data_IF_000145270770
#
_entry.id   IF_000145270770
#
_cell.length_a   1.000
_cell.length_b   1.000
_cell.length_c   1.000
_cell.angle_alpha   90.00
_cell.angle_beta   90.00
_cell.angle_gamma   90.00
#
_symmetry.space_group_name_H-M   'P 1'
#
loop_
_entity.id
_entity.type
_entity.pdbx_description
1 polymer ?
#
# COMPACT_ATOMS: atom_id res chain seq x y z
N UNK A 1 -16.78 18.67 47.09
CA UNK A 1 -16.93 19.22 46.25
C UNK A 1 -18.29 20.14 45.75
N UNK A 2 -17.99 21.32 45.98
CA UNK A 2 -19.84 21.94 45.72
C UNK A 2 -20.24 21.39 44.97
N UNK A 3 -21.49 21.41 44.99
CA UNK A 3 -22.26 21.37 43.71
C UNK A 3 -22.37 22.09 42.26
N UNK A 4 -21.51 23.61 42.78
CA UNK A 4 -21.24 24.46 41.88
C UNK A 4 -19.97 23.92 40.63
N UNK A 5 -19.20 23.33 41.77
CA UNK A 5 -18.14 22.89 41.05
C UNK A 5 -18.17 21.19 39.79
N UNK A 6 -19.29 20.45 40.45
CA UNK A 6 -19.91 19.73 39.73
C UNK A 6 -20.43 20.00 38.69
N UNK A 7 -21.36 20.75 38.30
CA UNK A 7 -22.13 21.32 37.25
C UNK A 7 -20.98 22.56 36.24
N UNK A 8 -19.82 23.23 36.66
CA UNK A 8 -18.89 23.41 36.13
C UNK A 8 -18.07 22.33 35.69
N UNK A 9 -17.67 21.46 35.98
CA UNK A 9 -17.16 20.20 34.97
C UNK A 9 -18.31 19.05 34.04
N UNK A 10 -18.97 19.38 34.21
CA UNK A 10 -20.13 18.24 33.42
C UNK A 10 -20.24 19.29 32.32
N UNK A 11 -20.42 20.57 32.26
CA UNK A 11 -20.66 21.70 31.33
C UNK A 11 -19.38 21.76 30.41
N UNK A 12 -18.06 21.78 30.98
CA UNK A 12 -16.34 21.65 30.76
C UNK A 12 -16.39 20.20 29.94
N UNK A 13 -16.83 19.34 30.12
CA UNK A 13 -16.64 17.90 30.16
C UNK A 13 -17.94 17.75 28.31
N UNK A 14 -18.98 18.27 28.35
CA UNK A 14 -19.97 19.34 27.56
C UNK A 14 -19.19 19.53 26.45
N UNK A 15 -18.68 21.04 26.61
CA UNK A 15 -18.12 21.60 26.05
C UNK A 15 -16.56 21.02 24.69
N UNK A 16 -16.14 20.59 25.46
CA UNK A 16 -14.66 19.49 25.07
C UNK A 16 -15.49 18.44 23.79
N UNK A 17 -16.76 17.79 24.48
CA UNK A 17 -17.21 16.63 23.72
C UNK A 17 -18.28 17.49 22.77
N UNK A 18 -18.57 18.74 22.57
CA UNK A 18 -18.95 19.45 21.26
C UNK A 18 -17.55 19.75 20.41
N UNK A 19 -16.89 20.64 21.28
CA UNK A 19 -15.57 21.04 20.32
C UNK A 19 -15.15 19.43 19.28
N UNK A 20 -14.76 18.34 19.94
CA UNK A 20 -14.14 17.40 19.85
C UNK A 20 -15.21 17.02 18.46
N UNK A 21 -16.53 16.76 18.75
CA UNK A 21 -17.13 16.51 17.39
C UNK A 21 -17.39 17.15 16.26
N UNK A 22 -17.04 18.74 17.15
CA UNK A 22 -17.73 19.62 16.12
C UNK A 22 -16.05 19.80 15.24
N UNK A 23 -15.16 19.23 15.61
CA UNK A 23 -13.44 19.26 15.12
C UNK A 23 -13.38 18.36 14.07
N UNK A 24 -14.33 16.85 14.68
CA UNK A 24 -14.41 15.53 13.75
C UNK A 24 -15.13 16.00 12.72
N UNK A 25 -16.15 16.64 12.79
CA UNK A 25 -17.46 16.86 11.49
C UNK A 25 -16.53 18.17 10.94
N UNK A 26 -15.94 19.55 11.18
CA UNK A 26 -15.66 20.12 10.31
C UNK A 26 -13.98 19.56 9.67
N UNK A 27 -13.22 18.56 10.32
CA UNK A 27 -11.59 17.67 9.64
C UNK A 27 -12.72 17.06 8.99
N UNK A 28 -13.67 16.77 8.70
CA UNK A 28 -14.55 15.88 7.19
C UNK A 28 -14.36 16.55 6.13
N UNK A 29 -13.53 17.15 5.82
CA UNK A 29 -13.14 17.52 4.44
C UNK A 29 -13.81 16.70 3.32
N UNK A 30 -14.51 17.43 2.54
CA UNK A 30 -15.46 16.43 1.74
C UNK A 30 -15.04 15.51 1.14
N UNK A 31 -15.28 14.24 2.00
CA UNK A 31 -15.18 13.04 1.40
C UNK A 31 -15.65 12.38 0.23
N UNK A 32 -17.13 12.89 0.14
CA UNK A 32 -17.87 12.17 -0.89
C UNK A 32 -17.41 12.69 -2.43
N UNK A 33 -16.96 14.13 -2.40
CA UNK A 33 -15.69 13.66 -3.67
C UNK A 33 -15.01 13.18 -3.97
N UNK A 34 -14.25 12.29 -3.06
CA UNK A 34 -13.28 10.80 -3.42
C UNK A 34 -13.61 10.20 -3.85
N UNK A 35 -14.74 9.49 -3.41
CA UNK A 35 -15.62 8.37 -3.12
C UNK A 35 -16.33 8.29 -4.74
N UNK A 36 -16.53 9.42 -5.11
CA UNK A 36 -17.39 9.76 -6.51
C UNK A 36 -15.83 9.38 -7.76
N UNK A 37 -14.98 8.97 -7.26
CA UNK A 37 -13.73 8.38 -8.31
C UNK A 37 -13.72 7.18 -8.18
N UNK A 38 -14.59 6.21 -7.18
CA UNK A 38 -14.15 4.69 -7.02
C UNK A 38 -14.53 4.34 -8.48
N UNK A 39 -13.50 2.90 -8.59
CA UNK A 39 -13.60 2.31 -9.62
C UNK A 39 -13.81 3.10 -11.04
N UNK A 40 -13.45 4.09 -11.04
CA UNK A 40 -13.16 4.91 -11.76
C UNK A 40 -11.92 4.76 -12.98
N UNK A 41 -11.54 4.80 -14.11
CA UNK A 41 -10.20 4.38 -15.04
C UNK A 41 -9.96 5.81 -14.66
N UNK A 42 -8.70 5.46 -14.32
CA UNK A 42 -7.62 6.09 -14.16
C UNK A 42 -6.81 6.99 -15.51
N UNK A 43 -7.04 8.29 -15.80
CA UNK A 43 -6.45 9.19 -17.30
C UNK A 43 -5.43 8.34 -17.54
N UNK A 44 -4.98 8.71 -18.96
CA UNK A 44 -3.25 8.55 -19.49
C UNK A 44 -2.47 9.35 -19.29
N UNK A 45 -2.77 11.08 -18.52
CA UNK A 45 -1.92 11.36 -18.05
C UNK A 45 -2.13 11.44 -16.36
N UNK A 46 -2.78 10.60 -15.85
CA UNK A 46 -2.12 10.21 -14.23
C UNK A 46 -0.98 8.83 -14.08
N UNK A 47 -1.49 8.06 -15.40
CA UNK A 47 -0.07 6.69 -15.39
C UNK A 47 0.64 7.41 -16.02
N UNK A 48 0.77 7.64 -17.04
CA UNK A 48 2.20 9.58 -17.48
C UNK A 48 3.16 9.61 -16.01
N UNK A 49 1.98 10.01 -15.13
CA UNK A 49 3.00 11.13 -13.91
C UNK A 49 3.32 9.89 -13.18
N UNK A 50 2.45 8.62 -12.97
CA UNK A 50 3.25 7.60 -11.91
C UNK A 50 4.91 7.13 -12.36
N UNK A 51 4.22 7.14 -13.62
CA UNK A 51 5.79 6.08 -14.60
C UNK A 51 6.60 7.41 -14.75
N UNK A 52 6.61 8.40 -15.14
CA UNK A 52 7.72 9.09 -14.14
C UNK A 52 8.49 9.60 -13.08
N UNK A 53 7.51 9.53 -12.28
CA UNK A 53 7.98 9.47 -10.67
C UNK A 53 8.79 8.00 -10.57
N UNK A 54 8.20 6.48 -11.04
CA UNK A 54 8.61 5.77 -11.03
C UNK A 54 10.15 5.87 -11.55
N UNK A 55 10.18 6.12 -12.35
CA UNK A 55 11.42 6.20 -13.77
C UNK A 55 12.64 7.33 -13.42
N UNK A 56 12.25 7.93 -12.07
CA UNK A 56 13.15 9.21 -11.67
C UNK A 56 14.37 8.66 -10.85
N UNK A 57 15.44 7.76 -11.30
CA UNK A 57 16.17 7.24 -10.42
C UNK A 57 16.97 8.79 -9.41
N UNK A 58 17.02 10.05 -9.77
CA UNK A 58 17.86 10.88 -8.73
C UNK A 58 16.48 11.15 -7.81
N UNK A 59 15.17 10.87 -7.87
CA UNK A 59 14.00 10.84 -6.81
C UNK A 59 14.52 9.74 -6.05
N UNK A 60 14.67 8.37 -6.05
CA UNK A 60 14.99 7.46 -5.37
C UNK A 60 16.30 7.13 -4.83
N UNK A 61 17.51 7.70 -5.47
CA UNK A 61 18.80 7.66 -4.55
C UNK A 61 18.75 9.31 -3.57
N UNK A 62 17.92 9.97 -3.72
CA UNK A 62 17.97 11.36 -2.82
C UNK A 62 16.91 10.54 -1.53
N UNK A 63 16.21 9.75 -1.84
CA UNK A 63 15.44 9.26 -0.54
C UNK A 63 15.17 7.83 -0.15
N UNK A 64 16.26 6.72 -0.95
CA UNK A 64 16.93 5.67 0.14
C UNK A 64 15.70 5.00 0.39
N UNK A 65 15.41 4.45 1.56
CA UNK A 65 14.41 3.33 1.91
C UNK A 65 13.70 4.42 2.92
N UNK A 66 13.84 5.68 2.71
CA UNK A 66 13.50 6.96 3.63
C UNK A 66 12.98 6.69 4.84
N UNK A 67 11.71 6.62 5.54
CA UNK A 67 10.74 6.46 6.26
C UNK A 67 10.47 5.43 6.80
N UNK A 68 10.93 4.45 5.96
CA UNK A 68 10.59 2.75 6.13
C UNK A 68 11.37 2.35 7.51
N UNK A 69 10.08 1.67 8.19
CA UNK A 69 11.23 1.17 9.81
C UNK A 69 11.80 -0.16 9.49
N UNK A 70 13.36 0.10 9.84
CA UNK A 70 14.22 -1.24 9.99
C UNK A 70 14.33 -2.18 11.55
N UNK A 71 14.70 -2.88 11.57
CA UNK A 71 15.08 -3.57 12.53
C UNK A 71 14.53 -4.50 13.15
N UNK A 72 14.67 -5.23 13.98
CA UNK A 72 13.55 -6.48 14.71
C UNK A 72 12.13 -6.06 15.00
N UNK A 73 11.42 -5.01 14.70
CA UNK A 73 9.83 -4.43 15.02
C UNK A 73 9.88 -4.03 13.52
N UNK A 74 11.04 -4.06 12.74
CA UNK A 74 10.25 -2.89 11.14
C UNK A 74 9.29 -3.74 10.17
N UNK A 75 9.43 -3.04 9.26
CA UNK A 75 8.34 -3.45 8.78
C UNK A 75 8.79 -4.39 7.03
N UNK A 76 10.08 -4.41 6.87
CA UNK A 76 10.82 -4.68 5.87
C UNK A 76 10.42 -5.85 5.54
N UNK A 77 10.23 -6.29 4.02
CA UNK A 77 9.36 -7.96 3.43
C UNK A 77 10.89 -8.96 4.17
N UNK A 78 10.53 -10.01 5.03
CA UNK A 78 10.86 -11.06 5.18
C UNK A 78 11.64 -12.23 4.17
N UNK A 79 12.63 -12.40 4.09
CA UNK A 79 13.40 -13.18 3.30
C UNK A 79 13.33 -14.60 3.86
N UNK A 80 12.68 -15.14 2.89
CA UNK A 80 11.87 -16.39 2.91
C UNK A 80 13.13 -18.23 2.55
N UNK A 81 14.10 -17.62 2.46
CA UNK A 81 15.27 -18.25 2.15
C UNK A 81 14.81 -19.97 1.38
N UNK A 82 13.45 -19.80 0.52
CA UNK A 82 13.06 -20.57 -0.50
C UNK A 82 14.50 -20.57 -1.49
N UNK A 83 14.47 -21.88 -1.80
CA UNK A 83 15.07 -22.11 -2.88
C UNK A 83 14.45 -22.62 -4.38
N UNK A 84 13.08 -21.92 -4.23
CA UNK A 84 12.16 -22.58 -5.60
C UNK A 84 11.80 -20.82 -5.79
N UNK A 85 11.43 -20.08 -7.00
CA UNK A 85 10.70 -19.06 -7.29
C UNK A 85 9.35 -19.45 -7.62
N UNK A 86 9.03 -18.37 -7.35
CA UNK A 86 7.05 -18.71 -7.98
C UNK A 86 7.23 -18.14 -9.24
N UNK A 87 6.67 -18.71 -10.10
CA UNK A 87 6.61 -18.78 -11.65
C UNK A 87 5.61 -17.94 -11.77
N UNK A 88 5.18 -17.58 -12.62
CA UNK A 88 3.65 -17.02 -13.21
C UNK A 88 3.52 -17.98 -14.89
N UNK A 89 2.26 -17.50 -15.34
CA UNK A 89 2.34 -18.63 -16.12
C UNK A 89 2.88 -18.85 -17.73
N UNK A 90 3.72 -17.52 -17.89
CA UNK A 90 4.68 -17.11 -18.82
C UNK A 90 5.90 -17.86 -18.68
N UNK A 91 6.34 -18.53 -17.30
CA UNK A 91 7.90 -19.09 -16.79
C UNK A 91 8.30 -18.04 -16.24
N UNK A 92 7.83 -16.41 -16.14
CA UNK A 92 8.57 -15.38 -15.19
C UNK A 92 8.28 -15.53 -13.81
N UNK A 93 9.24 -14.96 -13.18
CA UNK A 93 9.06 -14.86 -11.50
C UNK A 93 8.16 -13.95 -11.50
N UNK A 94 7.15 -14.47 -10.32
CA UNK A 94 5.53 -13.87 -10.08
C UNK A 94 5.51 -12.77 -8.67
N UNK A 95 5.59 -11.48 -8.65
CA UNK A 95 5.12 -10.43 -7.95
C UNK A 95 3.38 -10.95 -7.71
N UNK A 96 3.13 -11.95 -6.56
CA UNK A 96 1.99 -11.97 -5.88
C UNK A 96 1.52 -10.79 -4.79
N UNK A 97 0.20 -10.34 -4.83
CA UNK A 97 -0.07 -9.47 -4.50
C UNK A 97 -1.97 -9.70 -3.77
N UNK A 98 -2.25 -10.12 -2.27
CA UNK A 98 -3.75 -10.32 -1.67
C UNK A 98 -3.48 -9.11 -0.53
N UNK A 99 -4.83 -8.12 -0.94
CA UNK A 99 -5.50 -7.41 -0.48
C UNK A 99 -6.54 -7.23 -0.46
N UNK A 100 -7.32 -5.95 -0.15
CA UNK A 100 -8.94 -5.57 0.32
C UNK A 100 -8.72 -3.97 -0.67
N UNK A 101 -10.19 -3.61 -1.35
CA UNK A 101 -9.90 -2.13 -1.31
C UNK A 101 -10.04 -1.56 -0.31
N UNK A 102 -11.04 -1.95 0.89
CA UNK A 102 -11.52 -1.23 1.86
C UNK A 102 -10.07 -0.75 2.85
N UNK A 103 -9.39 -1.76 2.68
CA UNK A 103 -7.62 -1.78 3.70
C UNK A 103 -7.13 -0.78 3.75
N UNK A 104 -7.29 0.16 4.46
CA UNK A 104 -6.17 1.41 4.12
C UNK A 104 -4.49 0.86 4.46
N UNK A 105 -4.06 -0.05 5.27
CA UNK A 105 -2.80 -0.57 4.83
C UNK A 105 -2.48 -1.00 3.54
N UNK A 106 -3.70 -1.26 2.58
CA UNK A 106 -3.39 -2.06 1.37
C UNK A 106 -3.63 -0.47 0.63
N UNK A 107 -4.07 0.53 0.48
CA UNK A 107 -3.96 1.60 0.38
C UNK A 107 -2.60 2.65 -0.03
N UNK A 108 -2.25 2.09 0.86
CA UNK A 108 -0.69 2.36 1.00
C UNK A 108 0.31 1.48 -0.15
N UNK A 109 0.65 0.64 0.40
CA UNK A 109 1.16 -0.07 -0.15
C UNK A 109 1.07 -0.22 -1.77
N UNK A 110 -0.49 -0.17 -2.12
CA UNK A 110 -0.40 0.13 -3.82
C UNK A 110 0.63 1.49 -4.04
N UNK A 111 -0.04 2.62 -3.27
CA UNK A 111 0.93 3.22 -4.21
C UNK A 111 2.23 2.56 -4.41
N UNK A 112 2.76 2.51 -3.36
CA UNK A 112 4.33 2.06 -3.31
C UNK A 112 4.83 0.91 -4.52
N UNK A 113 3.87 -0.12 -4.43
CA UNK A 113 3.88 -1.69 -5.58
C UNK A 113 3.73 -0.70 -6.70
N UNK A 114 2.94 0.01 -7.08
CA UNK A 114 2.39 0.58 -8.33
C UNK A 114 3.88 1.33 -8.83
N UNK A 115 4.53 2.52 -7.92
CA UNK A 115 5.36 2.45 -8.27
C UNK A 115 6.90 1.53 -8.49
N UNK A 116 6.95 0.58 -7.59
CA UNK A 116 8.07 -0.29 -7.98
C UNK A 116 7.78 -1.05 -9.58
N UNK A 117 6.54 -1.70 -9.20
CA UNK A 117 6.22 -2.44 -11.07
C UNK A 117 6.16 -1.97 -12.04
N UNK A 118 6.11 -0.31 -12.07
CA UNK A 118 6.51 0.45 -13.12
C UNK A 118 7.67 0.36 -13.42
N UNK A 119 8.71 0.14 -12.60
CA UNK A 119 10.40 0.23 -12.82
C UNK A 119 10.52 -0.93 -13.75
N UNK A 120 9.90 -2.50 -14.14
CA UNK A 120 9.46 -3.12 -14.64
C UNK A 120 8.98 -3.51 -15.31
N UNK A 121 8.12 -2.81 -15.52
CA UNK A 121 6.90 -2.96 -17.05
C UNK A 121 5.85 -1.80 -16.61
N UNK A 122 4.80 -1.76 -17.24
CA UNK A 122 4.00 -0.20 -16.99
C UNK A 122 2.88 -0.95 -16.61
N UNK A 123 1.87 -0.02 -16.47
CA UNK A 123 0.29 -0.11 -15.94
C UNK A 123 -0.21 0.34 -17.29
N UNK A 124 -1.44 -0.25 -17.83
CA UNK A 124 -1.71 0.50 -19.53
C UNK A 124 -3.42 0.54 -18.61
N UNK A 125 -4.02 0.09 -17.18
CA UNK A 125 -5.03 0.43 -16.57
C UNK A 125 -5.10 0.29 -15.27
N UNK A 126 -5.58 1.02 -14.55
CA UNK A 126 -5.54 1.39 -13.41
C UNK A 126 -6.78 2.10 -13.19
N UNK A 127 -7.66 2.01 -11.63
CA UNK A 127 -8.85 2.63 -11.15
C UNK A 127 -8.54 2.96 -10.30
N UNK A 128 -9.07 4.53 -9.52
CA UNK A 128 -9.05 4.78 -8.39
C UNK A 128 -9.94 4.19 -7.34
N UNK A 129 -9.40 4.40 -6.27
CA UNK A 129 -10.04 3.82 -5.13
C UNK A 129 -9.81 4.47 -4.25
N UNK A 130 -10.52 4.48 -2.84
CA UNK A 130 -10.55 4.75 -1.36
C UNK A 130 -10.47 3.78 -0.57
N UNK A 131 -10.11 3.29 0.43
CA UNK A 131 -10.09 2.50 1.95
C UNK A 131 -11.67 2.86 2.27
N UNK A 132 -12.08 2.15 3.11
CA UNK A 132 -13.47 2.10 4.04
C UNK A 132 -13.50 3.71 4.37
N UNK A 133 -14.55 3.94 4.69
CA UNK A 133 -14.99 5.36 5.41
C UNK A 133 -15.31 4.80 6.75
N UNK A 134 -15.17 3.47 7.23
CA UNK A 134 -15.54 3.19 8.83
C UNK A 134 -14.27 2.44 9.48
N UNK A 135 -12.96 2.58 8.47
CA UNK A 135 -11.65 1.90 9.17
C UNK A 135 -10.90 2.57 9.70
N UNK A 136 -9.65 2.13 9.49
CA UNK A 136 -8.37 2.85 10.72
C UNK A 136 -8.23 4.80 10.46
N UNK A 137 -7.69 4.21 8.55
CA UNK A 137 -7.41 5.45 7.97
C UNK A 137 -9.04 5.86 7.21
N UNK A 138 -9.68 6.45 7.29
CA UNK A 138 -11.02 6.14 6.38
C UNK A 138 -10.73 7.04 4.87
N UNK A 139 -10.96 6.18 4.17
CA UNK A 139 -11.52 7.13 2.46
C UNK A 139 -9.70 7.52 2.25
N UNK A 140 -8.86 6.67 2.98
CA UNK A 140 -7.66 7.11 2.28
C UNK A 140 -7.48 6.50 0.60
N UNK A 141 -6.96 7.69 0.00
CA UNK A 141 -7.10 7.91 -1.54
C UNK A 141 -6.03 6.66 -2.40
N UNK A 142 -6.16 5.78 -3.49
CA UNK A 142 -5.54 5.05 -3.45
C UNK A 142 -5.94 4.73 -5.07
N UNK A 143 -5.75 3.39 -5.49
CA UNK A 143 -5.86 2.48 -6.56
C UNK A 143 -6.42 1.44 -6.20
N UNK A 144 -7.25 0.49 -7.63
CA UNK A 144 -7.49 -0.90 -6.69
C UNK A 144 -6.99 -1.64 -8.31
N UNK A 145 -6.30 -2.92 -8.04
CA UNK A 145 -5.90 -4.01 -8.69
C UNK A 145 -6.78 -4.68 -9.57
N UNK A 146 -8.00 -4.47 -9.15
CA UNK A 146 -9.23 -5.00 -9.73
C UNK A 146 -9.33 -4.47 -10.98
N UNK A 147 -9.06 -5.40 -12.05
CA UNK A 147 -9.69 -4.72 -13.44
C UNK A 147 -8.51 -4.04 -14.16
N UNK A 148 -6.96 -3.95 -13.13
CA UNK A 148 -6.27 -3.37 -13.59
C UNK A 148 -5.63 -4.18 -14.86
N UNK A 149 -4.67 -3.69 -15.62
CA UNK A 149 -3.81 -4.34 -16.67
C UNK A 149 -1.97 -3.74 -16.64
N UNK A 150 -1.32 -4.99 -16.49
CA UNK A 150 0.00 -4.55 -16.05
C UNK A 150 0.63 -6.01 -16.99
N UNK A 151 1.57 -5.00 -17.83
CA UNK A 151 2.80 -5.98 -18.47
C UNK A 151 4.17 -5.38 -18.11
N UNK A 152 5.05 -6.74 -18.16
CA UNK A 152 7.18 -6.54 -17.86
C UNK A 152 7.27 -8.01 -19.14
N UNK A 153 8.74 -7.48 -19.61
CA UNK A 153 9.12 -8.15 -19.89
C UNK A 153 9.84 -9.44 -18.86
N UNK A 154 10.38 -8.99 -17.88
CA UNK A 154 10.66 -9.73 -16.51
C UNK A 154 9.94 -10.29 -15.95
N UNK A 155 9.03 -9.77 -15.67
CA UNK A 155 8.12 -10.22 -14.38
C UNK A 155 6.93 -10.79 -14.46
N UNK A 156 6.03 -11.68 -13.53
CA UNK A 156 4.38 -11.47 -13.78
C UNK A 156 3.80 -10.53 -12.66
N UNK A 157 2.91 -9.84 -12.73
CA UNK A 157 1.90 -9.50 -11.26
C UNK A 157 0.82 -10.31 -11.42
N UNK A 158 0.22 -10.62 -10.08
CA UNK A 158 -0.99 -11.41 -9.97
C UNK A 158 -1.78 -10.63 -8.90
N UNK A 159 -2.53 -10.41 -8.85
CA UNK A 159 -3.70 -9.69 -7.48
C UNK A 159 -4.73 -10.31 -7.29
N UNK A 160 -5.03 -9.78 -5.93
CA UNK A 160 -6.66 -10.84 -5.61
C UNK A 160 -6.91 -8.86 -4.71
N UNK A 161 -7.65 -8.39 -5.15
CA UNK A 161 -8.45 -7.60 -3.80
C UNK A 161 -9.94 -8.72 -3.44
N UNK A 162 -9.55 -9.13 -2.15
CA UNK A 162 -10.70 -10.07 -1.64
C UNK A 162 -12.05 -9.50 -1.39
N UNK A 163 -11.74 -8.14 -1.13
CA UNK A 163 -13.10 -6.96 -0.31
C UNK A 163 -13.26 -6.01 -1.14
N UNK A 164 -14.39 -5.49 -1.18
CA UNK A 164 -14.63 -3.97 -1.80
C UNK A 164 -14.41 -3.15 -0.73
N UNK A 165 -14.39 -1.82 -0.70
CA UNK A 165 -14.41 -0.80 0.44
C UNK A 165 -15.55 -0.17 0.74
N UNK A 166 -17.09 -1.40 0.58
CA UNK A 166 -18.46 -1.14 1.22
C UNK A 166 -18.68 -2.03 2.57
N UNK A 167 -18.88 -1.87 3.54
CA UNK A 167 -18.97 -2.49 4.77
C UNK A 167 -20.70 -2.88 4.48
N UNK A 168 -20.76 -3.57 4.77
CA UNK A 168 -22.24 -4.38 4.86
C UNK A 168 -22.53 -5.05 6.12
N UNK A 169 -23.39 -4.03 6.68
CA UNK A 169 -24.04 -4.34 8.43
C UNK A 169 -25.09 -5.79 8.39
N UNK A 170 -24.93 -6.07 7.21
CA UNK A 170 -26.04 -7.03 7.44
C UNK A 170 -25.68 -8.53 7.67
N UNK A 171 -24.44 -8.58 7.08
CA UNK A 171 -23.34 -9.47 6.99
C UNK A 171 -22.36 -9.12 7.83
N UNK A 172 -22.51 -8.09 8.63
CA UNK A 172 -21.28 -7.37 9.63
C UNK A 172 -19.34 -7.86 9.17
N UNK A 173 -19.81 -7.68 7.84
CA UNK A 173 -18.34 -7.31 7.03
C UNK A 173 -18.50 -6.77 5.52
N UNK A 174 -17.34 -6.88 5.21
CA UNK A 174 -17.41 -6.12 3.68
C UNK A 174 -17.48 -6.85 3.10
N UNK A 175 -18.20 -6.40 1.47
CA UNK A 175 -18.77 -7.08 0.19
C UNK A 175 -17.55 -7.62 -0.33
N UNK A 176 -17.75 -9.37 -0.78
CA UNK A 176 -16.58 -9.95 -1.48
C UNK A 176 -16.20 -9.65 -2.82
N UNK A 177 -15.14 -10.04 -2.98
CA UNK A 177 -14.86 -8.97 -4.82
C UNK A 177 -14.25 -10.22 -5.12
N UNK A 178 -12.73 -10.76 -5.00
CA UNK A 178 -12.38 -12.00 -5.45
C UNK A 178 -12.31 -12.55 -4.56
N UNK A 179 -12.00 -14.12 -4.95
CA UNK A 179 -11.57 -15.24 -4.37
C UNK A 179 -10.49 -15.56 -5.04
N UNK A 180 -9.40 -15.73 -3.51
CA UNK A 180 -7.84 -16.40 -4.01
C UNK A 180 -7.70 -17.37 -4.25
N UNK A 181 -7.38 -18.40 -5.21
CA UNK A 181 -7.37 -19.35 -5.61
C UNK A 181 -6.41 -20.08 -4.84
N UNK A 182 -6.51 -21.54 -3.85
CA UNK A 182 -5.90 -21.95 -2.63
C UNK A 182 -4.31 -22.19 -3.42
N UNK A 183 -3.93 -22.70 -4.19
CA UNK A 183 -2.33 -22.10 -4.41
C UNK A 183 -1.59 -21.15 -4.02
N UNK A 184 -2.60 -20.02 -3.95
CA UNK A 184 -2.28 -18.82 -3.55
C UNK A 184 -2.60 -18.71 -2.13
N UNK A 185 -3.57 -18.94 -1.63
CA UNK A 185 -4.04 -18.95 -0.48
C UNK A 185 -3.28 -19.75 0.68
N UNK A 186 -3.00 -20.51 0.25
CA UNK A 186 -1.84 -21.13 0.85
C UNK A 186 -0.53 -20.90 1.37
N UNK A 187 0.16 -20.00 0.45
CA UNK A 187 1.67 -19.54 -0.18
C UNK A 187 1.75 -18.39 1.46
N UNK A 188 0.35 -17.63 1.52
CA UNK A 188 0.03 -16.85 2.04
C UNK A 188 -0.61 -16.79 3.62
N UNK A 189 -0.69 -18.28 3.84
CA UNK A 189 -1.40 -18.92 4.94
C UNK A 189 0.09 -19.34 5.51
N UNK A 190 0.98 -20.27 4.86
CA UNK A 190 2.40 -20.81 5.43
C UNK A 190 3.27 -19.63 5.70
N UNK A 191 3.04 -18.58 5.00
CA UNK A 191 4.47 -17.29 5.07
C UNK A 191 3.93 -16.65 6.50
N UNK A 192 2.22 -16.59 6.71
CA UNK A 192 1.86 -15.76 8.37
C UNK A 192 1.83 -16.85 9.42
N UNK A 193 1.51 -18.14 9.49
CA UNK A 193 1.70 -18.99 10.37
C UNK A 193 3.11 -19.26 10.44
N UNK A 194 4.15 -19.25 9.77
CA UNK A 194 5.87 -19.38 10.03
C UNK A 194 6.14 -18.04 10.77
N UNK A 195 5.86 -16.61 10.54
CA UNK A 195 6.37 -15.57 10.83
C UNK A 195 5.42 -14.91 11.79
N UNK A 196 4.21 -14.95 11.87
CA UNK A 196 3.09 -14.62 12.67
C UNK A 196 3.00 -15.33 13.63
N UNK A 197 2.66 -16.66 13.53
CA UNK A 197 2.05 -17.05 14.27
C UNK A 197 0.51 -17.44 14.08
N UNK A 198 0.23 -17.18 12.96
CA UNK A 198 -1.29 -16.95 12.64
C UNK A 198 -1.86 -17.77 11.48
N UNK A 199 -2.31 -18.34 11.17
CA UNK A 199 -3.12 -18.98 10.03
C UNK A 199 -3.57 -17.73 9.16
N UNK A 200 -4.42 -17.16 10.27
CA UNK A 200 -5.33 -15.47 9.30
C UNK A 200 -4.51 -14.42 8.86
N UNK A 201 -3.67 -14.86 7.47
CA UNK A 201 -2.57 -13.60 7.20
C UNK A 201 -3.68 -12.30 7.39
N UNK A 202 -2.50 -11.32 8.15
CA UNK A 202 -3.21 -9.88 7.74
C UNK A 202 -2.94 -9.57 6.39
N UNK A 203 -3.30 -8.47 5.86
CA UNK A 203 -3.22 -7.64 4.58
C UNK A 203 -3.48 -6.50 4.94
N UNK A 204 -2.26 -6.05 3.67
CA UNK A 204 -1.81 -6.74 2.61
C UNK A 204 -0.91 -7.57 2.98
N UNK A 205 -0.47 -8.60 2.17
CA UNK A 205 0.47 -9.56 1.80
C UNK A 205 0.94 -9.45 0.24
N UNK A 206 2.21 -9.08 0.35
CA UNK A 206 3.45 -9.48 -1.21
C UNK A 206 4.36 -10.26 -1.20
N UNK A 207 4.23 -11.32 -1.89
CA UNK A 207 5.15 -12.08 -2.27
C UNK A 207 6.11 -11.77 -3.80
N UNK A 208 7.13 -11.59 -3.23
CA UNK A 208 8.51 -11.32 -4.24
C UNK A 208 9.11 -12.71 -4.83
N UNK A 209 8.24 -13.63 -5.69
CA UNK A 209 8.89 -14.19 -6.24
C UNK A 209 9.09 -15.72 -5.22
N UNK A 210 8.63 -15.57 -4.10
CA UNK A 210 9.09 -16.76 -2.96
C UNK A 210 10.67 -16.04 -2.33
N UNK A 211 11.27 -15.32 -2.69
CA UNK A 211 12.51 -14.26 -2.30
C UNK A 211 12.27 -14.31 -1.22
N UNK A 212 11.02 -13.21 -0.89
CA UNK A 212 10.95 -12.49 0.58
C UNK A 212 9.48 -12.64 0.37
N UNK A 213 8.69 -11.82 1.50
CA UNK A 213 7.20 -11.77 1.55
C UNK A 213 7.07 -10.37 2.48
N UNK A 214 6.47 -9.74 2.47
CA UNK A 214 5.62 -8.58 3.38
C UNK A 214 4.77 -8.91 3.48
N UNK A 215 4.19 -8.76 4.72
CA UNK A 215 3.16 -9.41 5.79
C UNK A 215 2.82 -7.66 6.24
N UNK A 216 1.55 -7.01 6.11
CA UNK A 216 1.15 -5.56 6.27
C UNK A 216 2.02 -4.75 5.51
N UNK A 217 2.02 -3.78 5.97
CA UNK A 217 2.57 -2.35 5.01
C UNK A 217 3.84 -1.62 5.88
N UNK A 218 4.93 -1.47 4.94
CA UNK A 218 5.97 -0.08 5.08
C UNK A 218 5.34 0.88 5.33
N UNK A 219 4.29 1.65 5.51
CA UNK A 219 3.77 2.87 5.21
C UNK A 219 2.47 2.75 6.25
N UNK A 220 3.06 3.96 6.88
CA UNK A 220 2.07 4.08 7.88
C UNK A 220 0.86 5.22 6.97
N UNK A 221 -0.93 4.32 6.77
CA UNK A 221 -1.55 4.80 6.49
C UNK A 221 -2.74 6.32 6.42
N UNK A 222 -2.35 6.85 7.72
CA UNK A 222 -2.47 8.08 8.55
C UNK A 222 -1.57 9.20 7.69
N UNK A 223 -0.77 8.72 7.04
CA UNK A 223 0.39 9.64 6.39
C UNK A 223 -0.41 10.32 5.04
N UNK A 224 -1.57 9.99 4.70
CA UNK A 224 -2.22 10.21 3.00
C UNK A 224 -3.66 10.92 3.80
N UNK A 225 -3.58 10.58 5.51
CA UNK A 225 -4.59 11.30 5.55
C UNK A 225 -5.36 13.01 5.44
N UNK A 226 -6.70 12.81 4.42
CA UNK A 226 -6.95 14.28 3.97
C UNK A 226 -6.39 14.77 2.99
N UNK A 227 -5.93 13.83 1.48
CA UNK A 227 -5.26 14.18 0.76
C UNK A 227 -6.64 13.81 -0.33
N UNK A 228 -5.83 13.90 -1.44
CA UNK A 228 -6.25 13.67 -2.44
C UNK A 228 -5.05 13.31 -3.75
N UNK A 229 -5.89 12.41 -4.57
CA UNK A 229 -4.58 11.69 -5.76
C UNK A 229 -3.75 12.63 -6.49
N UNK A 230 -3.90 14.11 -6.91
CA UNK A 230 -3.22 14.92 -6.83
C UNK A 230 -2.23 15.61 -6.04
N UNK A 231 -2.70 15.65 -5.19
CA UNK A 231 -1.89 16.24 -3.86
C UNK A 231 -0.81 15.08 -3.65
N UNK A 232 -1.20 13.82 -3.28
CA UNK A 232 -0.11 12.53 -3.50
C UNK A 232 0.68 13.13 -4.26
N UNK A 233 0.19 12.55 -6.02
CA UNK A 233 1.60 12.51 -6.73
C UNK A 233 2.53 13.83 -6.97
N UNK A 234 1.62 15.33 -6.77
CA UNK A 234 1.93 16.10 -6.15
C UNK A 234 3.59 16.43 -5.50
N UNK A 235 3.31 15.48 -4.26
CA UNK A 235 3.96 15.35 -3.30
C UNK A 235 5.31 14.38 -3.32
N UNK A 236 4.82 12.99 -4.02
CA UNK A 236 5.39 11.84 -4.63
C UNK A 236 6.80 12.91 -5.55
N UNK A 237 6.33 13.76 -6.19
CA UNK A 237 7.89 14.71 -6.39
C UNK A 237 8.82 15.54 -6.07
N UNK A 238 8.25 15.82 -4.73
CA UNK A 238 9.48 16.22 -3.44
C UNK A 238 10.23 15.38 -2.72
N UNK A 239 11.41 15.14 -2.62
CA UNK A 239 11.84 13.94 -2.27
C UNK A 239 12.05 14.42 -0.58
N UNK A 240 11.75 15.80 -0.30
CA UNK A 240 11.36 16.24 1.07
C UNK A 240 10.35 16.14 1.56
N UNK A 241 9.00 15.84 0.60
CA UNK A 241 7.75 15.26 1.78
C UNK A 241 8.13 14.19 2.85
N UNK A 242 7.07 14.23 3.59
CA UNK A 242 6.88 12.95 4.44
C UNK A 242 6.06 11.73 3.23
N UNK A 243 5.24 11.87 2.59
CA UNK A 243 4.41 11.26 1.57
C UNK A 243 5.91 10.77 0.53
N UNK A 244 6.44 11.27 -0.03
CA UNK A 244 7.95 10.67 -0.81
C UNK A 244 8.81 10.27 -0.22
N UNK A 245 8.96 10.32 1.10
CA UNK A 245 9.94 9.63 2.05
C UNK A 245 9.03 7.83 2.18
N UNK A 246 7.83 8.25 2.66
CA UNK A 246 7.23 6.61 3.01
C UNK A 246 6.75 5.70 1.92
N UNK A 247 6.50 7.12 0.75
CA UNK A 247 6.21 5.58 -0.62
C UNK A 247 7.25 5.72 -1.73
N UNK A 248 7.61 6.65 -1.58
CA UNK A 248 8.79 6.14 -2.70
C UNK A 248 10.31 5.05 -2.15
N UNK A 249 10.20 5.48 -0.27
CA UNK A 249 11.30 4.77 0.17
C UNK A 249 10.52 3.42 0.53
N UNK A 250 9.55 2.90 0.52
CA UNK A 250 8.60 1.87 0.37
C UNK A 250 8.82 0.88 -1.09
N UNK A 251 8.63 2.00 -2.22
CA UNK A 251 9.06 1.42 -3.32
C UNK A 251 10.47 0.79 -3.59
N UNK A 252 11.24 1.58 -3.10
CA UNK A 252 12.81 1.02 -3.35
C UNK A 252 13.04 0.25 -2.94
N UNK A 253 12.49 -0.27 -1.68
CA UNK A 253 12.38 -1.56 -1.18
C UNK A 253 11.74 -2.43 -1.56
N UNK A 254 10.63 -2.50 -1.93
CA UNK A 254 10.15 -3.34 -3.18
C UNK A 254 10.93 -3.79 -4.32
N UNK A 255 11.64 -2.50 -5.09
CA UNK A 255 12.32 -2.62 -6.16
C UNK A 255 13.91 -4.15 -6.00
N UNK A 256 14.08 -3.12 -5.10
CA UNK A 256 15.11 -4.40 -4.23
C UNK A 256 14.81 -6.09 -4.30
N UNK A 257 13.42 -6.49 -3.83
CA UNK A 257 13.24 -7.64 -3.07
C UNK A 257 12.99 -8.33 -4.88
N UNK A 258 12.30 -7.48 -5.92
CA UNK A 258 12.03 -7.98 -7.19
C UNK A 258 13.20 -8.38 -7.86
N UNK A 259 14.37 -7.39 -7.37
CA UNK A 259 15.71 -7.49 -8.59
C UNK A 259 16.29 -8.54 -7.47
N UNK A 260 16.20 -8.97 -6.49
CA UNK A 260 16.63 -10.10 -5.56
C UNK A 260 15.77 -11.84 -6.42
N UNK A 261 14.42 -11.63 -6.82
CA UNK A 261 13.40 -12.73 -7.18
C UNK A 261 13.57 -12.61 -8.55
N UNK A 262 14.20 -12.27 -9.31
CA UNK A 262 14.40 -12.02 -11.15
C UNK A 262 16.11 -11.90 -10.99
N UNK A 263 17.11 -12.49 -9.88
CA UNK A 263 18.56 -12.45 -10.13
C UNK A 263 18.95 -11.26 -10.45
N UNK A 264 18.87 -9.68 -10.25
CA UNK A 264 18.88 -8.87 -10.84
C UNK A 264 19.08 -8.87 -12.06
N UNK A 265 18.31 -9.35 -12.94
CA UNK A 265 18.28 -9.23 -14.43
C UNK A 265 17.57 -8.73 -14.96
N UNK A 266 17.78 -6.86 -14.46
CA UNK A 266 16.79 -5.73 -15.31
C UNK A 266 17.64 -4.65 -14.88
N UNK A 267 17.84 -3.32 -16.22
CA UNK A 267 18.74 -2.24 -16.00
C UNK A 267 18.89 -2.08 -14.53
N UNK A 268 17.45 -1.57 -13.85
CA UNK A 268 16.95 -0.81 -12.64
C UNK A 268 17.56 -1.39 -11.54
N UNK A 269 17.84 -2.81 -11.65
CA UNK A 269 18.95 -3.21 -10.55
C UNK A 269 20.38 -3.38 -10.15
N UNK A 270 20.72 -2.63 -11.14
CA UNK A 270 21.66 -1.39 -10.75
C UNK A 270 21.97 -0.17 -10.53
N UNK A 271 20.83 0.33 -10.02
CA UNK A 271 20.60 2.29 -9.67
C UNK A 271 21.34 2.26 -8.51
N UNK A 272 21.75 2.91 -8.09
CA UNK A 272 22.16 3.33 -6.77
C UNK A 272 21.19 3.04 -5.15
N UNK A 273 20.01 3.32 -5.22
CA UNK A 273 19.15 3.09 -4.20
C UNK A 273 19.06 1.79 -4.17
N UNK A 274 19.11 1.07 -4.99
CA UNK A 274 18.69 -0.70 -4.69
C UNK A 274 20.02 -0.95 -4.37
N UNK A 275 21.15 -1.01 -4.83
CA UNK A 275 22.62 -1.44 -4.26
C UNK A 275 22.69 -0.58 -2.46
N UNK A 276 22.60 0.38 -2.69
CA UNK A 276 22.40 0.86 -1.03
C UNK A 276 21.30 0.20 0.03
N UNK A 277 20.00 -0.20 -0.75
CA UNK A 277 19.65 -1.17 -0.01
C UNK A 277 19.94 -2.16 0.75
N UNK A 278 20.55 -3.12 -0.23
CA UNK A 278 21.14 -4.44 -0.47
C UNK A 278 22.62 -4.11 1.03
N UNK A 279 23.33 -3.05 1.39
CA UNK A 279 24.44 -2.21 2.03
C UNK A 279 23.66 -2.36 3.70
N UNK A 280 22.21 -1.98 3.60
CA UNK A 280 21.42 -1.38 4.76
C UNK A 280 21.39 -2.64 5.88
N UNK A 281 20.74 -3.66 5.18
CA UNK A 281 20.08 -4.97 5.36
C UNK A 281 21.08 -6.43 6.03
#
# INVERSE_FOLDING_TARGET
MDKRSKYLAVIILAAVVIAVAAYYFNSSGSTSGLVAYDNVRTSNAVLSQLYGIAQNVSLADNIGIGTVPVGPKGALPIVTNSNKTLIGANGKPMVLYIGADYCPFCAVTRWSLILALMRFGNFTELHYMTSSAVDYAPNTPTFTFYNSHYSSDVINFTDFEIAKNIFNSTINNYEPLQTVPSQYNNIAVYYSEKYTGSPNYPIPVVDYGNYSVEIGAMVEPLLLKGDNWSTIIGDLKNPSTGISQGIVGAADVMTAQICHAINNNASVCTAPYVKNYESEI
#
